data_IF_894503509165
#
_entry.id   IF_894503509165
#
_cell.length_a   1.000
_cell.length_b   1.000
_cell.length_c   1.000
_cell.angle_alpha   90.00
_cell.angle_beta   90.00
_cell.angle_gamma   90.00
#
_symmetry.space_group_name_H-M   'P 1'
#
loop_
_entity.id
_entity.type
_entity.pdbx_description
1 polymer ?
#
# COMPACT_ATOMS: atom_id res chain seq x y z
N UNK A 1 3.38 14.73 2.69
CA UNK A 1 2.85 15.17 1.24
C UNK A 1 4.70 15.67 0.49
N UNK A 2 5.37 15.53 1.04
CA UNK A 2 6.63 16.85 0.68
C UNK A 2 7.26 16.00 -0.45
N UNK A 3 7.41 14.38 -0.64
CA UNK A 3 8.44 13.81 -1.81
C UNK A 3 7.71 14.37 -3.20
N UNK A 4 6.65 13.85 -2.91
CA UNK A 4 5.57 14.09 -4.77
C UNK A 4 5.28 15.72 -4.90
N UNK A 5 5.85 16.76 -3.76
CA UNK A 5 5.56 17.89 -4.35
C UNK A 5 6.73 18.22 -4.90
N UNK A 6 8.17 18.28 -4.57
CA UNK A 6 9.61 18.26 -4.77
C UNK A 6 10.22 17.90 -5.65
N UNK A 7 9.92 16.21 -5.91
CA UNK A 7 9.95 15.57 -6.92
C UNK A 7 9.21 14.58 -7.12
N UNK A 8 8.22 14.99 -8.28
CA UNK A 8 6.93 14.06 -8.69
C UNK A 8 7.46 12.53 -9.00
N UNK A 9 7.72 11.58 -8.22
CA UNK A 9 7.50 10.43 -8.23
C UNK A 9 6.52 9.63 -8.42
N UNK A 10 6.09 8.81 -9.07
CA UNK A 10 4.70 7.74 -8.85
C UNK A 10 5.35 6.84 -7.33
N UNK A 11 4.58 7.22 -6.01
CA UNK A 11 4.01 6.38 -5.24
C UNK A 11 2.87 6.14 -4.95
N UNK A 12 3.11 4.65 -4.51
CA UNK A 12 1.80 4.07 -3.65
C UNK A 12 1.89 3.81 -2.50
N UNK A 13 0.10 3.83 -1.97
CA UNK A 13 0.39 4.04 -0.44
C UNK A 13 -0.30 2.63 -0.37
N UNK A 14 0.19 1.67 0.67
CA UNK A 14 0.34 0.47 1.00
C UNK A 14 -0.41 0.95 2.67
N UNK A 15 -1.42 1.16 2.77
CA UNK A 15 -2.32 1.30 4.54
C UNK A 15 -3.15 0.88 4.74
N UNK A 16 -3.87 1.04 6.21
CA UNK A 16 -5.28 0.33 6.49
C UNK A 16 -6.45 1.30 5.50
N UNK A 17 -7.16 1.02 4.82
CA UNK A 17 -7.90 1.93 4.11
C UNK A 17 -9.08 2.61 5.03
N UNK A 18 -9.25 3.38 5.52
CA UNK A 18 -9.71 4.27 6.21
C UNK A 18 -10.60 3.56 7.41
N UNK A 19 -10.37 2.39 7.64
CA UNK A 19 -11.52 1.44 9.06
C UNK A 19 -10.84 1.09 9.87
N UNK A 20 -11.54 0.96 10.61
CA UNK A 20 -11.48 1.05 12.17
C UNK A 20 -10.74 -0.55 12.27
N UNK A 21 -9.39 -0.44 12.91
CA UNK A 21 -8.79 -1.68 13.20
C UNK A 21 -9.92 -2.63 14.21
N UNK A 22 -10.19 -4.18 12.98
CA UNK A 22 -10.99 -4.66 13.98
C UNK A 22 -10.41 -5.57 15.28
N UNK A 23 -10.54 -6.23 15.65
CA UNK A 23 -9.90 -7.09 16.79
C UNK A 23 -9.99 -8.71 15.71
N UNK A 24 -8.42 -9.19 15.88
CA UNK A 24 -8.72 -10.65 15.23
C UNK A 24 -7.18 -10.99 14.76
N UNK A 25 -7.08 -12.26 14.36
CA UNK A 25 -5.68 -12.65 14.21
C UNK A 25 -5.13 -12.23 13.36
N UNK A 26 -3.29 -11.88 13.38
CA UNK A 26 -2.46 -10.77 12.93
C UNK A 26 -2.65 -11.23 11.61
N UNK A 27 -2.47 -12.32 11.26
CA UNK A 27 -2.16 -12.94 9.17
C UNK A 27 -3.58 -12.50 8.77
N UNK A 28 -4.89 -12.91 9.33
CA UNK A 28 -5.60 -12.38 8.28
C UNK A 28 -6.31 -10.86 8.78
N UNK A 29 -5.84 -10.58 9.70
CA UNK A 29 -6.34 -8.91 9.36
C UNK A 29 -5.13 -8.20 8.15
N UNK A 30 -4.10 -8.67 8.55
CA UNK A 30 -3.18 -8.23 7.00
C UNK A 30 -3.42 -8.45 5.76
N UNK A 31 -3.83 -9.92 5.58
CA UNK A 31 -4.58 -10.11 4.33
C UNK A 31 -6.03 -9.48 4.20
N UNK A 32 -7.00 -8.63 4.64
CA UNK A 32 -8.05 -8.32 4.71
C UNK A 32 -7.75 -6.99 4.55
N UNK A 33 -6.67 -6.03 5.29
CA UNK A 33 -6.33 -4.73 4.38
C UNK A 33 -5.44 -4.32 3.75
N UNK A 34 -5.10 -5.96 2.42
CA UNK A 34 -4.08 -5.73 1.79
C UNK A 34 -2.88 -5.15 2.07
N UNK A 35 -2.09 -5.78 3.50
CA UNK A 35 -1.04 -5.57 4.06
C UNK A 35 0.02 -6.53 3.69
N UNK A 36 -0.87 -7.91 3.29
CA UNK A 36 0.24 -8.92 3.08
C UNK A 36 1.39 -8.70 2.20
N UNK A 37 2.34 -9.46 1.56
CA UNK A 37 3.41 -9.65 0.62
C UNK A 37 3.42 -9.54 -0.67
N UNK A 38 1.57 -10.28 -1.15
CA UNK A 38 1.43 -10.52 -2.24
C UNK A 38 1.02 -8.70 -2.96
N UNK A 39 0.30 -8.21 -1.77
CA UNK A 39 -0.50 -6.68 -1.70
C UNK A 39 0.66 -5.74 -2.30
N UNK A 40 1.76 -5.76 -1.45
CA UNK A 40 3.07 -5.31 -1.39
C UNK A 40 3.93 -5.30 -2.98
N UNK A 41 3.82 -6.88 -3.43
CA UNK A 41 4.17 -7.18 -5.00
C UNK A 41 3.51 -6.30 -5.88
N UNK A 42 2.15 -6.43 -6.07
CA UNK A 42 1.13 -5.25 -6.84
C UNK A 42 1.56 -4.30 -6.86
N UNK A 43 1.79 -3.42 -5.41
CA UNK A 43 1.72 -2.16 -4.99
C UNK A 43 3.09 -1.93 -5.64
N UNK A 44 3.98 -2.53 -5.69
CA UNK A 44 5.63 -2.36 -6.47
C UNK A 44 5.10 -2.83 -7.97
N UNK A 45 4.71 -3.65 -9.04
CA UNK A 45 4.89 -3.41 -9.78
C UNK A 45 3.64 -2.51 -10.88
N UNK A 46 2.67 -2.01 -10.05
CA UNK A 46 1.66 -0.61 -10.48
C UNK A 46 2.55 0.60 -10.56
N UNK A 47 3.47 1.10 -9.30
CA UNK A 47 4.62 1.96 -9.37
C UNK A 47 5.22 1.96 -10.18
N UNK A 48 6.20 0.47 -10.61
CA UNK A 48 6.95 0.68 -12.12
C UNK A 48 6.38 0.94 -13.04
N UNK A 49 5.35 0.50 -13.34
CA UNK A 49 4.48 0.50 -14.85
C UNK A 49 4.16 1.84 -14.83
N UNK A 50 4.14 2.77 -13.85
CA UNK A 50 3.58 4.19 -13.74
C UNK A 50 4.97 4.89 -14.38
N UNK A 51 6.15 4.72 -14.30
CA UNK A 51 7.22 5.02 -14.93
C UNK A 51 7.12 5.39 -16.06
N UNK A 52 6.95 4.64 -16.70
CA UNK A 52 6.82 4.41 -17.98
C UNK A 52 6.15 5.73 -18.66
#
# INVERSE_FOLDING_TARGET
RVLARQHPVPVEFVAIKDTYAESGPPAELLRKYGLAAADIERAVRTVVERKG
#
